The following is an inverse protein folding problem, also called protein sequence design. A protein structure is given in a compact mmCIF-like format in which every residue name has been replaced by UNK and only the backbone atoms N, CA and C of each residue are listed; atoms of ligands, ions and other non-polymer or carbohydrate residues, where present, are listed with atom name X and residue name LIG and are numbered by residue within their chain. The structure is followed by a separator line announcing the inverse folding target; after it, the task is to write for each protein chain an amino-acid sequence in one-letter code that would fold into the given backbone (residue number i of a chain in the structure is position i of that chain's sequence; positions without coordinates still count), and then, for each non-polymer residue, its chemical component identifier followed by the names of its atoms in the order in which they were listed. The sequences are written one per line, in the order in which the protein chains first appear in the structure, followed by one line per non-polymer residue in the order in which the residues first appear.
data_IF_614857909213
#
_entry.id   IF_614857909213
#
_cell.length_a   1.000
_cell.length_b   1.000
_cell.length_c   1.000
_cell.angle_alpha   90.00
_cell.angle_beta   90.00
_cell.angle_gamma   90.00
#
_symmetry.space_group_name_H-M   'P 1'
#
loop_
_entity.id
_entity.type
_entity.pdbx_description
1 polymer ?
#
# COMPACT_ATOMS: atom_id res chain seq x y z
N UNK A 1 11.31 0.36 -5.02
CA UNK A 1 10.10 1.95 -5.36
C UNK A 1 9.25 2.16 -4.14
N UNK A 2 8.84 1.76 -3.72
CA UNK A 2 8.10 2.22 -1.95
C UNK A 2 9.16 2.35 -1.26
N UNK A 3 10.39 1.79 -0.86
CA UNK A 3 11.42 1.89 -0.46
C UNK A 3 12.30 3.03 -0.39
N UNK A 4 12.39 3.50 -1.79
CA UNK A 4 12.92 4.79 -2.20
C UNK A 4 12.42 5.53 -1.84
N UNK A 5 10.75 5.79 -1.54
CA UNK A 5 10.13 7.11 -1.32
C UNK A 5 10.16 6.93 0.01
N UNK A 6 9.79 6.07 0.97
CA UNK A 6 10.15 5.72 2.28
C UNK A 6 11.64 5.87 3.43
N UNK A 7 12.49 5.92 2.35
CA UNK A 7 13.98 6.07 3.19
C UNK A 7 14.70 7.14 2.69
N UNK A 8 14.56 7.70 1.70
CA UNK A 8 14.65 8.60 1.16
C UNK A 8 14.07 9.83 1.02
N UNK A 9 13.08 9.89 0.23
CA UNK A 9 12.03 11.07 -0.18
C UNK A 9 11.23 11.20 1.45
N UNK A 10 10.48 10.70 2.23
CA UNK A 10 9.90 11.08 3.69
C UNK A 10 11.01 11.45 4.68
N UNK A 11 12.03 10.39 4.20
CA UNK A 11 13.20 11.26 5.67
C UNK A 11 13.67 12.49 5.29
N UNK A 12 14.07 12.73 4.02
CA UNK A 12 14.12 13.92 3.39
C UNK A 12 13.55 15.15 3.76
N UNK A 13 12.18 15.49 3.71
CA UNK A 13 11.44 16.33 3.93
C UNK A 13 10.53 16.03 5.13
N UNK A 14 10.87 15.20 5.58
CA UNK A 14 9.71 14.43 7.13
C UNK A 14 8.80 14.38 6.43
N UNK A 15 7.27 13.77 7.08
CA UNK A 15 6.04 13.28 7.21
C UNK A 15 5.13 14.39 7.90
N UNK A 16 3.83 14.90 6.79
CA UNK A 16 2.96 15.38 7.31
C UNK A 16 1.88 14.78 8.45
N UNK A 17 1.59 15.42 9.21
CA UNK A 17 0.40 14.69 9.78
C UNK A 17 -0.75 13.68 8.89
N UNK A 18 -1.38 14.30 7.93
CA UNK A 18 -2.03 13.67 6.61
C UNK A 18 -1.44 12.34 6.27
N UNK A 19 -0.33 12.29 6.26
CA UNK A 19 0.45 11.21 5.57
C UNK A 19 0.60 10.24 6.27
N UNK A 20 1.00 10.73 7.52
CA UNK A 20 1.08 9.86 8.95
C UNK A 20 0.17 9.19 8.82
N UNK A 21 -1.34 9.25 8.61
CA UNK A 21 -2.45 8.72 8.94
C UNK A 21 -2.36 8.35 7.66
N UNK A 22 -2.76 8.18 6.56
CA UNK A 22 -2.69 8.27 4.99
C UNK A 22 -1.93 6.60 4.79
N UNK A 23 -0.65 6.70 4.87
CA UNK A 23 0.29 5.58 4.66
C UNK A 23 -0.26 4.30 5.47
N UNK A 24 -0.13 4.04 6.48
CA UNK A 24 -0.84 2.72 7.49
C UNK A 24 -2.02 2.58 6.80
N UNK A 25 -3.24 3.38 6.43
CA UNK A 25 -4.29 3.38 5.76
C UNK A 25 -3.97 2.62 4.78
N UNK A 26 -3.53 3.36 3.80
CA UNK A 26 -3.02 2.40 2.43
C UNK A 26 -2.52 1.49 2.62
N UNK A 27 -1.90 0.91 3.25
CA UNK A 27 -1.20 -0.40 3.43
C UNK A 27 -2.56 -1.35 4.01
N UNK A 28 -3.27 -1.27 4.52
CA UNK A 28 -4.04 -1.82 5.20
C UNK A 28 -5.13 -1.69 4.41
N UNK A 29 -5.41 -0.88 3.50
CA UNK A 29 -6.38 -1.85 2.44
C UNK A 29 -5.63 -2.45 1.34
N UNK A 30 -4.91 -2.35 0.90
CA UNK A 30 -3.55 -3.79 0.52
C UNK A 30 -4.39 -4.68 1.09
N UNK A 31 -3.30 -4.45 2.40
CA UNK A 31 -3.26 -5.99 3.33
C UNK A 31 -4.61 -6.41 3.68
N UNK A 32 -6.14 -5.64 3.42
CA UNK A 32 -7.16 -6.67 3.67
C UNK A 32 -7.63 -7.28 2.21
N UNK A 33 -6.81 -6.57 1.23
CA UNK A 33 -7.28 -8.07 -0.26
C UNK A 33 -6.34 -9.02 -0.11
N UNK A 34 -5.31 -9.40 0.82
CA UNK A 34 -4.43 -9.91 0.79
C UNK A 34 -4.90 -11.50 1.96
N UNK A 35 -5.69 -10.77 2.77
CA UNK A 35 -6.36 -11.31 4.16
C UNK A 35 -7.48 -12.12 3.39
N UNK A 36 -8.28 -11.19 2.60
CA UNK A 36 -9.36 -11.60 1.67
C UNK A 36 -8.98 -13.33 1.20
N UNK A 37 -7.92 -12.75 0.19
CA UNK A 37 -7.32 -14.11 -0.28
C UNK A 37 -7.16 -15.19 0.43
N UNK A 38 -6.62 -14.95 1.62
CA UNK A 38 -5.83 -15.86 2.62
C UNK A 38 -7.03 -16.98 3.05
N UNK A 39 -8.12 -16.58 3.51
CA UNK A 39 -9.38 -16.90 3.97
C UNK A 39 -10.54 -17.61 2.96
N UNK A 40 -9.67 -17.36 1.61
CA UNK A 40 -11.65 -17.79 0.79
C UNK A 40 -10.76 -18.21 -0.57
N UNK A 41 -11.43 -18.98 -1.26
CA UNK A 41 -11.34 -19.84 -2.01
C UNK A 41 -11.48 -18.86 -3.40
N UNK A 42 -10.89 -19.35 -4.80
CA UNK A 42 -11.50 -18.59 -5.92
C UNK A 42 -12.62 -19.02 -6.00
N UNK A 43 -13.77 -18.05 -6.21
CA UNK A 43 -15.14 -18.60 -6.73
C UNK A 43 -15.60 -17.56 -7.40
N UNK A 44 -16.40 -17.16 -8.17
CA UNK A 44 -17.34 -15.98 -8.74
C UNK A 44 -17.81 -14.84 -7.83
N UNK A 45 -18.41 -15.22 -6.97
CA UNK A 45 -18.96 -14.39 -5.80
C UNK A 45 -17.44 -13.64 -5.08
N UNK A 46 -16.41 -14.48 -4.55
CA UNK A 46 -15.04 -13.93 -4.14
C UNK A 46 -14.00 -13.22 -5.01
N UNK A 47 -14.39 -13.59 -6.03
CA UNK A 47 -13.52 -12.64 -7.14
C UNK A 47 -14.03 -11.05 -6.79
N UNK A 48 -15.80 -11.30 -7.10
CA UNK A 48 -16.29 -10.07 -7.44
C UNK A 48 -15.90 -8.92 -6.11
N UNK A 49 -15.66 -9.44 -4.68
CA UNK A 49 -15.36 -8.89 -3.50
C UNK A 49 -14.20 -8.75 -3.68
N UNK A 50 -13.11 -9.43 -3.77
CA UNK A 50 -11.48 -9.07 -4.27
C UNK A 50 -11.16 -7.82 -5.24
N UNK A 51 -12.24 -7.91 -6.64
CA UNK A 51 -11.73 -6.56 -7.28
C UNK A 51 -12.52 -5.49 -6.70
N UNK A 52 -13.66 -5.28 -5.91
CA UNK A 52 -14.41 -4.17 -5.07
C UNK A 52 -12.99 -4.11 -4.11
N UNK A 53 -12.44 -5.07 -3.28
CA UNK A 53 -11.39 -4.56 -2.29
C UNK A 53 -10.33 -3.79 -3.15
N UNK A 54 -10.03 -4.44 -4.54
CA UNK A 54 -8.74 -3.72 -5.38
C UNK A 54 -9.06 -2.40 -5.99
N UNK A 55 -10.46 -1.81 -6.47
CA UNK A 55 -10.90 -0.76 -6.90
C UNK A 55 -10.89 0.39 -5.60
N UNK A 56 -11.26 -0.47 -4.31
CA UNK A 56 -11.71 0.71 -3.30
C UNK A 56 -10.01 1.06 -2.77
N UNK A 57 -9.16 0.07 -2.82
CA UNK A 57 -7.40 0.54 -2.35
C UNK A 57 -7.08 1.49 -3.31
N UNK A 58 -7.50 0.94 -4.68
CA UNK A 58 -6.94 2.30 -5.94
C UNK A 58 -7.41 3.32 -6.24
N UNK A 59 -8.73 3.34 -5.58
CA UNK A 59 -9.38 4.91 -5.83
C UNK A 59 -8.83 5.44 -4.29
N UNK A 60 -8.36 4.85 -3.06
CA UNK A 60 -7.94 5.33 -1.81
C UNK A 60 -6.83 5.80 -1.80
N UNK A 61 -5.81 5.69 -2.43
CA UNK A 61 -4.92 5.86 -2.22
C UNK A 61 -4.49 7.09 -2.93
N UNK A 62 -5.92 7.59 -4.22
CA UNK A 62 -5.42 8.66 -5.03
C UNK A 62 -5.87 9.91 -4.30
N UNK A 63 -5.83 9.76 -2.53
CA UNK A 63 -6.30 11.15 -1.64
C UNK A 63 -4.73 11.68 -1.93
N UNK A 64 -3.84 10.97 -1.65
CA UNK A 64 -2.65 10.85 -1.48
C UNK A 64 -1.81 12.53 -2.14
N UNK A 65 -2.60 12.28 -4.18
CA UNK A 65 -2.09 13.38 -5.28
C UNK A 65 -2.13 14.83 -4.66
N UNK A 66 -3.57 15.16 -3.55
CA UNK A 66 -3.51 16.64 -2.83
C UNK A 66 -2.66 17.04 -2.38
N UNK A 67 -1.73 16.23 -1.59
CA UNK A 67 -0.61 16.34 -0.77
C UNK A 67 0.86 16.11 -1.52
N UNK A 68 0.81 15.24 -2.29
CA UNK A 68 2.17 15.10 -3.12
C UNK A 68 2.27 16.45 -4.18
N UNK A 69 1.01 16.99 -4.96
CA UNK A 69 0.92 18.21 -6.10
C UNK A 69 1.41 19.67 -4.88
N UNK A 70 1.07 19.44 -3.35
CA UNK A 70 1.63 20.95 -2.83
C UNK A 70 3.14 20.25 -2.02
N UNK A 71 3.69 19.22 -1.92
CA UNK A 71 4.97 18.98 -1.19
C UNK A 71 5.83 18.62 -1.80
N UNK A 72 5.74 17.91 -2.80
CA UNK A 72 6.52 16.73 -3.60
C UNK A 72 7.13 17.52 -4.28
N UNK A 73 8.61 17.26 -4.97
CA UNK A 73 9.16 17.19 -5.81
C UNK A 73 8.80 16.81 -7.25
N UNK A 74 9.26 17.14 -8.35
CA UNK A 74 8.45 16.85 -9.52
C UNK A 74 9.33 14.89 -9.65
N UNK A 75 10.46 14.55 -8.99
CA UNK A 75 11.10 13.26 -8.81
C UNK A 75 10.43 12.43 -7.64
N UNK A 76 9.85 12.92 -6.98
CA UNK A 76 8.77 12.35 -6.01
C UNK A 76 7.89 12.41 -6.61
N UNK A 77 7.10 13.19 -7.43
CA UNK A 77 6.18 13.40 -7.85
C UNK A 77 5.82 12.16 -8.82
N UNK A 78 7.17 11.98 -9.75
CA UNK A 78 7.13 11.10 -10.93
C UNK A 78 7.27 9.53 -10.17
N UNK A 79 7.80 9.21 -9.04
CA UNK A 79 7.64 8.35 -8.14
C UNK A 79 6.84 7.53 -7.92
N UNK A 80 5.69 8.69 -7.30
CA UNK A 80 4.46 8.30 -7.14
C UNK A 80 3.34 8.27 -7.97
N UNK A 81 3.54 8.34 -9.42
CA UNK A 81 2.99 8.17 -10.65
C UNK A 81 3.14 6.98 -10.91
N UNK A 82 4.69 6.34 -10.87
CA UNK A 82 4.79 5.13 -11.10
C UNK A 82 4.35 3.88 -10.23
N UNK A 83 4.05 4.12 -9.09
CA UNK A 83 3.74 3.73 -7.82
C UNK A 83 2.19 3.20 -8.68
N UNK A 84 1.26 4.36 -8.66
CA UNK A 84 0.24 4.47 -9.02
C UNK A 84 -0.21 3.20 -9.97
N UNK A 85 0.57 3.29 -10.94
CA UNK A 85 0.54 2.46 -12.04
C UNK A 85 1.01 0.84 -11.60
N UNK A 86 1.49 1.09 -10.99
CA UNK A 86 2.13 -0.52 -10.46
C UNK A 86 0.79 -1.27 -9.34
N UNK A 87 0.57 -0.45 -8.56
CA UNK A 87 -0.87 -0.76 -7.69
C UNK A 87 -2.07 -1.64 -8.39
N UNK A 88 -2.80 -1.24 -9.53
CA UNK A 88 -3.44 -1.97 -9.73
C UNK A 88 -2.56 -3.42 -10.65
N UNK A 89 -1.37 -3.67 -11.07
CA UNK A 89 -0.73 -4.55 -11.59
C UNK A 89 0.06 -5.31 -10.42
N UNK A 90 -0.04 -5.21 -9.37
CA UNK A 90 0.23 -5.91 -8.08
C UNK A 90 -1.31 -6.76 -7.46
N UNK A 91 -2.11 -5.88 -7.55
CA UNK A 91 -3.39 -6.82 -7.46
C UNK A 91 -3.49 -7.70 -9.04
N UNK A 92 -3.48 -7.35 -9.57
CA UNK A 92 -3.37 -8.56 -10.78
C UNK A 92 -3.06 -9.67 -10.57
N UNK A 93 -1.83 -9.02 -10.61
CA UNK A 93 -0.67 -10.29 -10.05
C UNK A 93 -1.06 -11.60 -8.93
N UNK A 94 -1.70 -10.74 -7.98
CA UNK A 94 -2.00 -12.05 -6.93
C UNK A 94 -3.25 -12.29 -7.14
N UNK A 95 -4.08 -12.01 -7.85
CA UNK A 95 -5.10 -12.51 -7.97
C UNK A 95 -4.88 -13.96 -9.03
N UNK A 96 -4.58 -13.86 -10.16
CA UNK A 96 -3.32 -14.47 -10.83
C UNK A 96 -2.75 -15.87 -9.71
N UNK A 97 -1.98 -15.61 -8.83
CA UNK A 97 -1.49 -16.46 -8.02
C UNK A 97 -2.80 -17.32 -7.29
N UNK A 98 -3.37 -16.44 -6.79
CA UNK A 98 -5.01 -16.97 -6.08
C UNK A 98 -5.25 -17.51 -6.59
N UNK A 99 -6.04 -17.41 -8.15
CA UNK A 99 -7.01 -18.09 -8.89
C UNK A 99 -6.01 -19.32 -9.46
N UNK A 100 -4.77 -19.75 -9.52
CA UNK A 100 -4.97 -20.47 -10.00
C UNK A 100 -4.17 -21.32 -9.45
N UNK A 101 -4.13 -20.98 -7.91
CA UNK A 101 -3.58 -21.38 -6.82
C UNK A 101 -2.07 -21.96 -6.71
N UNK A 102 -1.09 -21.18 -7.24
CA UNK A 102 0.42 -21.05 -7.55
C UNK A 102 0.58 -20.32 -6.21
N UNK A 103 1.69 -21.29 -5.37
CA UNK A 103 2.43 -20.65 -4.76
C UNK A 103 1.90 -19.74 -3.26
N UNK A 104 0.69 -20.42 -2.82
CA UNK A 104 -0.02 -19.62 -1.89
C UNK A 104 1.13 -19.82 -0.70
N UNK A 105 1.80 -19.62 -0.20
CA UNK A 105 2.71 -19.30 0.85
C UNK A 105 3.53 -17.76 0.36
N UNK A 106 3.33 -17.64 -1.14
CA UNK A 106 3.99 -16.17 -1.51
C UNK A 106 2.88 -15.02 -1.06
N UNK A 107 1.76 -15.20 -0.88
CA UNK A 107 0.55 -14.47 -0.77
C UNK A 107 0.60 -14.70 0.86
N UNK A 108 0.75 -15.49 1.70
CA UNK A 108 1.12 -15.21 3.18
C UNK A 108 2.47 -14.54 3.68
N UNK A 109 3.36 -14.61 2.71
CA UNK A 109 4.06 -14.21 3.25
C UNK A 109 4.54 -12.90 2.84
N UNK A 110 3.69 -12.27 1.47
CA UNK A 110 3.14 -11.08 1.14
C UNK A 110 2.37 -10.13 1.75
N UNK A 111 1.25 -10.77 2.63
CA UNK A 111 1.03 -10.42 4.09
C UNK A 111 1.37 -9.83 5.12
N UNK A 112 2.14 -10.99 5.20
CA UNK A 112 3.39 -11.11 6.92
C UNK A 112 3.84 -9.32 6.85
N UNK A 113 4.62 -9.68 5.20
CA UNK A 113 6.02 -8.14 4.96
C UNK A 113 5.06 -7.26 4.63
N UNK A 114 3.50 -6.37 4.23
CA UNK A 114 2.97 -5.88 4.47
C UNK A 114 2.32 -5.29 5.62
N UNK A 115 2.04 -6.66 6.33
CA UNK A 115 1.48 -6.07 7.75
C UNK A 115 2.61 -5.50 8.44
N UNK A 116 3.96 -5.94 8.55
CA UNK A 116 5.56 -5.31 9.33
C UNK A 116 5.77 -3.91 8.67
N UNK A 117 5.61 -4.03 7.24
CA UNK A 117 5.59 -2.76 6.92
C UNK A 117 4.64 -1.59 7.04
N UNK A 118 3.30 -1.74 7.63
CA UNK A 118 2.67 -0.95 8.44
C UNK A 118 2.84 -1.13 9.76
N UNK A 119 3.12 -1.59 10.32
CA UNK A 119 3.64 -1.65 11.82
C UNK A 119 4.83 -0.63 11.74
N UNK A 120 5.81 -0.34 11.15
CA UNK A 120 7.02 0.23 10.90
C UNK A 120 6.28 1.43 10.54
N UNK A 121 5.53 2.03 9.61
CA UNK A 121 5.14 2.95 9.42
C UNK A 121 4.43 4.12 10.37
N UNK A 122 3.81 3.17 11.29
CA UNK A 122 2.93 3.32 12.03
C UNK A 122 4.33 3.66 13.90
N UNK A 123 4.69 3.13 14.01
CA UNK A 123 6.17 2.86 14.90
C UNK A 123 6.85 4.07 14.69
N UNK A 124 7.32 4.33 13.60
CA UNK A 124 8.68 4.85 12.98
C UNK A 124 8.58 6.93 13.00
N UNK A 125 6.75 6.86 12.25
CA UNK A 125 6.05 8.04 12.26
C UNK A 125 5.75 8.48 13.15
N UNK A 126 5.15 7.53 13.94
CA UNK A 126 4.23 7.94 15.55
C UNK A 126 4.71 9.74 16.03
N UNK A 127 4.28 10.34 16.62
CA UNK A 127 4.49 11.70 17.44
C UNK A 127 5.62 11.46 18.44
N UNK A 128 5.60 9.77 19.24
CA UNK A 128 5.88 9.80 20.18
C UNK A 128 7.87 9.47 19.71
N UNK A 129 7.95 9.25 18.20
CA UNK A 129 9.49 9.21 17.87
C UNK A 129 10.54 10.38 17.01
N UNK A 130 8.76 11.05 16.51
CA UNK A 130 9.38 12.18 15.67
C UNK A 130 9.60 13.64 16.89
N UNK A 131 10.55 13.97 17.09
CA UNK A 131 10.89 14.68 18.02
C UNK A 131 10.52 15.95 16.74
N UNK A 132 9.49 17.55 17.14
CA UNK A 132 9.22 18.13 16.69
C UNK A 132 10.68 18.60 15.71
N UNK A 133 11.41 18.95 14.49
CA UNK A 133 12.07 19.67 14.21
C UNK A 133 11.89 21.33 13.99
#
# INVERSE_FOLDING_TARGET
MIFFDEFYFHRKRGLGMWERLGHPLDTLTVLSCYVFMSFNEPSVLNTKIYVGLCLFSCLFITKDEFVHTAQCEARENWLHAVLFVIHPITFLSAWIIWNQNLNFKFLQIQSFVTLFFMFYQILYWSPLWQKKS
#
